data_IF_020952884203
#
_entry.id   IF_020952884203
#
_cell.length_a   1.000
_cell.length_b   1.000
_cell.length_c   1.000
_cell.angle_alpha   90.00
_cell.angle_beta   90.00
_cell.angle_gamma   90.00
#
_symmetry.space_group_name_H-M   'P 1'
#
loop_
_entity.id
_entity.type
_entity.pdbx_description
1 polymer ?
#
# COMPACT_ATOMS: atom_id res chain seq x y z
N UNK A 1 13.98 -12.99 7.22
CA UNK A 1 14.68 -12.00 7.38
C UNK A 1 15.57 -11.83 8.59
N UNK A 2 16.76 -11.92 7.81
CA UNK A 2 18.01 -12.08 9.11
C UNK A 2 18.16 -10.79 9.93
N UNK A 3 18.04 -11.13 11.41
CA UNK A 3 18.07 -9.80 12.32
C UNK A 3 16.94 -9.29 12.80
N UNK A 4 15.82 -9.90 12.05
CA UNK A 4 14.12 -9.59 12.70
C UNK A 4 13.66 -11.30 13.26
N UNK A 5 13.25 -10.87 14.85
CA UNK A 5 12.36 -12.28 14.97
C UNK A 5 10.84 -12.15 14.50
N UNK A 6 10.28 -11.66 13.98
CA UNK A 6 8.99 -11.36 12.52
C UNK A 6 9.02 -10.88 11.69
N UNK A 7 8.46 -11.02 10.60
CA UNK A 7 7.93 -10.61 9.74
C UNK A 7 6.62 -10.81 8.84
N UNK A 8 5.91 -10.42 8.11
CA UNK A 8 4.40 -10.43 7.57
C UNK A 8 4.93 -9.33 6.32
N UNK A 9 5.26 -9.83 5.39
CA UNK A 9 5.50 -9.50 3.97
C UNK A 9 4.24 -9.59 2.88
N UNK A 10 3.94 -8.59 2.72
CA UNK A 10 3.52 -8.33 1.49
C UNK A 10 3.74 -8.71 -0.13
N UNK A 11 3.23 -9.54 -0.80
CA UNK A 11 3.65 -10.30 -1.77
C UNK A 11 3.11 -9.72 -3.07
N UNK A 12 4.17 -10.16 -4.34
CA UNK A 12 3.95 -10.34 -5.83
C UNK A 12 2.69 -10.99 -6.22
N UNK A 13 2.23 -10.80 -7.39
CA UNK A 13 1.97 -9.32 -8.28
C UNK A 13 1.00 -8.41 -7.48
N UNK A 14 0.20 -9.05 -6.59
CA UNK A 14 -1.16 -7.75 -5.48
C UNK A 14 -0.47 -7.21 -4.73
N UNK A 15 0.81 -7.03 -4.71
CA UNK A 15 2.01 -5.49 -3.92
C UNK A 15 0.60 -4.04 -3.82
N UNK A 16 0.02 -3.69 -4.68
CA UNK A 16 -0.41 -2.60 -4.76
C UNK A 16 -1.74 -2.65 -5.49
N UNK A 17 -2.30 -4.28 -4.75
CA UNK A 17 -3.58 -3.95 -4.97
C UNK A 17 -4.49 -3.37 -3.85
N UNK A 18 -5.69 -2.70 -3.80
CA UNK A 18 -6.47 -2.17 -1.94
C UNK A 18 -7.50 -3.57 -1.77
N UNK A 19 -7.58 -4.46 -2.78
CA UNK A 19 -8.86 -5.38 -2.65
C UNK A 19 -8.59 -7.00 -2.03
N UNK A 20 -7.40 -7.06 -3.13
CA UNK A 20 -6.45 -8.81 -3.22
C UNK A 20 -5.28 -8.70 -2.85
N UNK A 21 -4.68 -8.69 -1.66
CA UNK A 21 -3.52 -8.66 -1.05
C UNK A 21 -3.32 -10.28 -0.56
N UNK A 22 -1.99 -10.34 -1.16
CA UNK A 22 -1.03 -11.34 -0.18
C UNK A 22 -0.57 -11.01 0.60
N UNK A 23 0.07 -11.94 1.67
CA UNK A 23 1.40 -11.76 2.61
C UNK A 23 1.29 -13.24 2.89
N UNK A 24 3.22 -13.18 3.13
CA UNK A 24 3.24 -14.26 4.41
C UNK A 24 3.99 -13.58 5.82
N UNK A 25 3.21 -14.38 6.86
CA UNK A 25 3.88 -14.02 7.61
C UNK A 25 4.90 -15.44 7.70
N UNK A 26 6.51 -14.84 8.77
CA UNK A 26 7.45 -15.68 8.69
C UNK A 26 8.17 -16.32 7.51
N UNK A 27 7.70 -17.55 7.86
CA UNK A 27 8.09 -18.58 6.68
C UNK A 27 6.64 -19.73 6.55
N UNK A 28 5.32 -19.46 6.82
CA UNK A 28 4.82 -19.92 6.80
C UNK A 28 3.61 -20.03 4.63
N UNK A 29 3.28 -20.63 4.48
CA UNK A 29 2.57 -20.38 2.93
C UNK A 29 1.82 -19.27 3.21
N UNK A 30 1.66 -18.11 1.96
CA UNK A 30 1.44 -17.20 1.64
C UNK A 30 -0.13 -17.34 1.30
N UNK A 31 -0.87 -16.25 1.98
CA UNK A 31 -2.32 -16.31 2.39
C UNK A 31 -2.96 -15.33 2.30
N UNK A 32 -3.82 -15.77 0.65
CA UNK A 32 -4.77 -14.48 0.18
C UNK A 32 -6.09 -13.76 1.05
N UNK A 33 -5.67 -12.36 0.84
CA UNK A 33 -7.21 -11.00 1.08
C UNK A 33 -7.88 -11.11 0.02
N UNK A 34 -8.53 -11.59 -0.45
CA UNK A 34 -9.01 -10.86 -1.87
C UNK A 34 -10.42 -10.87 -1.29
N UNK A 35 -10.77 -9.54 -1.46
CA UNK A 35 -12.11 -8.90 -0.94
C UNK A 35 -12.30 -8.34 0.44
N UNK A 36 -10.50 -8.07 0.81
CA UNK A 36 -10.38 -7.80 2.08
C UNK A 36 -9.46 -6.09 2.03
N UNK A 37 -10.16 -5.31 2.27
CA UNK A 37 -9.13 -3.83 2.35
C UNK A 37 -7.69 -4.17 3.20
N UNK A 38 -7.02 -4.15 2.02
CA UNK A 38 -5.55 -4.15 2.31
C UNK A 38 -5.07 -3.36 3.67
N UNK A 39 -5.29 -2.35 3.75
CA UNK A 39 -4.95 -1.37 5.00
C UNK A 39 -5.17 -1.67 5.93
N UNK A 40 -6.49 -2.15 6.16
CA UNK A 40 -7.44 -3.07 7.12
C UNK A 40 -6.76 -4.21 7.42
N UNK A 41 -6.49 -4.93 6.84
CA UNK A 41 -5.45 -6.50 6.59
C UNK A 41 -4.01 -6.32 7.14
N UNK A 42 -3.25 -5.13 6.88
CA UNK A 42 -2.68 -4.72 7.37
C UNK A 42 -2.47 -4.15 8.96
N UNK A 43 -3.42 -3.32 9.13
CA UNK A 43 -3.61 -3.51 10.92
C UNK A 43 -3.67 -4.34 11.24
N UNK A 44 -4.31 -5.18 11.01
CA UNK A 44 -4.82 -6.81 11.76
C UNK A 44 -2.72 -7.41 12.00
N UNK A 45 -1.94 -7.69 11.21
CA UNK A 45 -0.97 -8.06 11.41
C UNK A 45 -0.08 -6.75 11.90
N UNK A 46 -0.14 -5.99 11.72
CA UNK A 46 0.50 -4.99 12.95
C UNK A 46 0.57 -5.26 14.29
N UNK A 47 -1.02 -5.34 14.43
CA UNK A 47 -1.61 -5.70 16.21
C UNK A 47 -1.16 -6.91 16.38
N UNK A 48 -1.19 -8.17 15.50
CA UNK A 48 -0.73 -9.40 15.60
C UNK A 48 1.33 -8.86 16.10
N UNK A 49 1.90 -8.49 15.35
CA UNK A 49 3.19 -8.35 15.61
C UNK A 49 3.72 -7.90 16.88
N UNK A 50 2.31 -6.78 17.37
CA UNK A 50 2.46 -5.98 18.94
C UNK A 50 2.31 -7.06 19.60
N UNK A 51 1.64 -7.65 19.79
CA UNK A 51 0.96 -8.59 20.95
C UNK A 51 2.28 -9.86 21.19
N UNK A 52 2.77 -10.32 20.06
CA UNK A 52 4.04 -11.39 20.11
C UNK A 52 5.14 -10.37 20.64
N UNK A 53 5.16 -8.83 20.38
CA UNK A 53 6.15 -8.52 20.73
C UNK A 53 6.55 -7.73 22.19
N UNK A 54 4.88 -7.46 22.47
CA UNK A 54 4.78 -7.32 24.14
C UNK A 54 4.49 -8.50 24.99
N UNK A 55 4.21 -9.82 24.28
CA UNK A 55 4.51 -10.85 24.72
C UNK A 55 6.35 -11.51 25.42
N UNK A 56 7.19 -10.57 25.14
CA UNK A 56 8.09 -10.38 25.59
C UNK A 56 8.90 -9.41 26.33
N UNK A 57 9.93 -9.94 26.96
CA UNK A 57 10.55 -9.03 28.40
C UNK A 57 11.44 -8.00 27.68
N UNK A 58 11.62 -8.34 26.52
CA UNK A 58 12.53 -7.60 25.59
C UNK A 58 12.71 -6.56 24.80
N UNK A 59 13.46 -4.89 24.79
CA UNK A 59 12.98 -3.85 23.68
C UNK A 59 12.50 -4.60 22.39
N UNK A 60 11.56 -3.72 22.16
CA UNK A 60 11.11 -4.11 20.46
C UNK A 60 11.15 -3.10 19.14
N UNK A 61 11.39 -3.24 18.31
CA UNK A 61 11.40 -2.54 17.09
C UNK A 61 10.57 -3.11 15.90
N UNK A 62 9.03 -2.29 15.69
CA UNK A 62 8.47 -2.71 14.67
C UNK A 62 8.05 -1.81 13.34
N UNK A 63 8.61 -2.10 12.37
CA UNK A 63 8.18 -1.06 10.96
C UNK A 63 6.82 -2.10 10.75
N UNK A 64 5.89 -0.85 10.82
CA UNK A 64 4.47 -0.82 9.60
C UNK A 64 4.95 0.03 8.36
N UNK A 65 4.60 -0.34 7.43
CA UNK A 65 4.62 0.37 5.92
C UNK A 65 3.61 0.01 5.10
N UNK A 66 2.24 1.07 5.07
CA UNK A 66 1.12 0.92 4.14
C UNK A 66 0.99 1.27 2.98
N UNK A 67 0.69 0.11 1.79
CA UNK A 67 0.55 0.84 0.68
C UNK A 67 -0.30 1.94 0.42
N UNK A 68 -1.11 2.40 1.18
CA UNK A 68 -1.73 3.82 0.65
C UNK A 68 -0.68 5.19 1.35
N UNK A 69 -0.26 5.92 0.45
CA UNK A 69 -2.12 6.37 -0.37
C UNK A 69 -1.08 6.17 -2.04
N UNK A 70 -0.25 4.78 -2.29
CA UNK A 70 0.01 4.47 -3.24
C UNK A 70 -1.15 3.97 -4.15
N UNK A 71 -0.68 4.54 -5.42
CA UNK A 71 -1.46 3.96 -7.00
C UNK A 71 -2.29 2.64 -6.63
N UNK A 72 -3.48 2.42 -7.16
CA UNK A 72 -3.68 0.65 -7.26
C UNK A 72 -3.21 0.56 -8.47
N UNK A 73 -3.04 -0.87 -8.03
CA UNK A 73 -2.60 -1.88 -9.69
C UNK A 73 -3.72 -2.91 -10.04
N UNK A 74 -4.42 -2.87 -10.71
CA UNK A 74 -5.40 -4.08 -10.83
C UNK A 74 -4.85 -5.04 -11.87
N UNK A 75 -4.30 -6.27 -11.56
CA UNK A 75 -3.79 -7.03 -12.31
C UNK A 75 -4.57 -7.53 -13.02
N UNK A 76 -5.67 -8.11 -12.63
CA UNK A 76 -6.44 -8.50 -13.92
C UNK A 76 -7.70 -8.12 -14.54
N UNK A 77 -7.87 -6.46 -14.56
CA UNK A 77 -9.14 -6.03 -15.28
C UNK A 77 -7.70 -5.22 -16.97
N UNK A 78 -6.33 -5.07 -17.15
CA UNK A 78 -5.39 -4.47 -17.38
C UNK A 78 -5.82 -4.86 -19.14
N UNK A 79 -5.82 -4.29 -20.02
CA UNK A 79 -5.72 -4.72 -21.69
C UNK A 79 -4.10 -5.02 -21.99
N UNK A 80 -4.32 -6.35 -22.74
CA UNK A 80 -2.93 -7.01 -22.92
C UNK A 80 -2.46 -7.71 -22.31
N UNK A 81 -2.90 -7.61 -21.24
CA UNK A 81 -1.79 -8.57 -19.87
C UNK A 81 -0.94 -6.84 -19.30
N UNK A 82 -0.97 -6.30 -19.42
CA UNK A 82 -0.75 -4.83 -18.74
C UNK A 82 -1.56 -4.70 -17.45
N UNK A 83 -1.03 -4.71 -16.40
CA UNK A 83 -2.17 -4.21 -15.03
C UNK A 83 -2.67 -2.44 -14.87
N UNK A 84 -3.58 -2.35 -15.10
CA UNK A 84 -4.63 -1.09 -15.16
C UNK A 84 -3.90 -0.27 -13.67
N UNK A 85 -3.34 0.79 -13.65
CA UNK A 85 -3.55 1.76 -12.70
C UNK A 85 -3.97 2.64 -12.49
N UNK A 86 -5.35 2.41 -11.40
CA UNK A 86 -5.97 3.81 -10.34
C UNK A 86 -5.34 4.63 -9.97
N UNK A 87 -6.03 5.85 -9.35
CA UNK A 87 -6.14 7.00 -8.09
C UNK A 87 -6.40 5.41 -6.83
N UNK A 88 -5.55 6.07 -5.46
CA UNK A 88 -5.71 4.97 -4.34
C UNK A 88 -7.09 4.85 -4.33
N UNK A 89 -7.35 4.19 -3.82
CA UNK A 89 -8.92 3.28 -3.07
C UNK A 89 -9.00 4.00 -1.61
N UNK A 90 -9.90 4.88 -1.23
CA UNK A 90 -10.75 4.97 0.36
C UNK A 90 -10.85 3.66 0.21
N UNK A 91 -11.22 3.47 1.59
CA UNK A 91 -11.72 2.32 2.28
C UNK A 91 -13.43 2.96 2.42
N UNK A 92 -14.12 1.79 2.10
CA UNK A 92 -15.51 2.82 2.05
C UNK A 92 -16.17 3.49 3.19
N UNK A 93 -15.83 3.27 3.95
CA UNK A 93 -16.47 4.16 5.22
C UNK A 93 -16.08 5.84 5.23
N UNK A 94 -14.81 5.84 4.58
CA UNK A 94 -13.40 7.27 4.44
C UNK A 94 -14.26 7.94 3.24
N UNK A 95 -14.92 7.32 1.87
CA UNK A 95 -14.84 7.32 1.14
C UNK A 95 -15.65 9.16 0.39
N UNK A 96 -16.47 9.40 1.63
CA UNK A 96 -17.22 10.83 1.73
C UNK A 96 -16.79 11.49 1.84
N UNK A 97 -15.47 11.31 2.94
CA UNK A 97 -14.46 12.55 3.72
C UNK A 97 -13.70 13.43 2.25
N UNK A 98 -13.80 14.54 2.32
CA UNK A 98 -13.03 15.51 1.94
C UNK A 98 -13.22 15.67 0.36
N UNK A 99 -14.22 15.39 0.22
CA UNK A 99 -14.97 15.30 -1.05
C UNK A 99 -14.55 16.95 -2.20
N UNK A 100 -14.49 17.88 -1.40
CA UNK A 100 -14.67 19.43 -1.70
C UNK A 100 -12.71 19.66 -1.26
N UNK A 101 -11.78 18.38 -0.88
CA UNK A 101 -10.62 19.09 -0.62
C UNK A 101 -9.80 19.24 -1.77
N UNK A 102 -8.52 20.42 -1.85
CA UNK A 102 -7.83 21.46 -2.92
C UNK A 102 -6.45 21.25 -2.47
N UNK A 103 -5.93 20.35 -3.60
CA UNK A 103 -4.24 20.94 -3.23
C UNK A 103 -3.65 22.45 -3.10
N UNK A 104 -3.09 22.85 -2.26
CA UNK A 104 -2.75 24.05 -2.95
C UNK A 104 -1.80 24.00 -3.77
N UNK A 105 -2.14 25.50 -4.93
CA UNK A 105 -1.39 25.35 -5.54
C UNK A 105 -0.46 26.72 -5.30
N UNK A 106 0.89 26.35 -5.18
CA UNK A 106 1.97 27.56 -4.96
C UNK A 106 2.32 27.76 -6.44
N UNK A 107 3.50 28.78 -6.42
CA UNK A 107 3.50 29.26 -7.85
C UNK A 107 4.83 27.87 -8.05
N UNK A 108 5.12 27.01 -7.59
CA UNK A 108 6.18 26.12 -8.09
C UNK A 108 5.43 24.70 -8.02
N UNK A 109 3.83 24.65 -8.18
CA UNK A 109 3.38 23.85 -8.21
C UNK A 109 2.98 23.51 -10.19
N UNK A 110 3.94 22.76 -10.45
CA UNK A 110 4.00 22.30 -11.82
C UNK A 110 4.38 23.42 -12.77
N UNK A 111 5.38 24.17 -12.68
CA UNK A 111 5.49 25.48 -13.05
C UNK A 111 6.26 24.92 -15.04
N UNK A 112 5.93 25.54 -16.03
CA UNK A 112 6.18 25.04 -17.07
C UNK A 112 7.35 25.02 -17.70
N UNK A 113 8.49 26.10 -17.32
CA UNK A 113 9.77 26.33 -16.98
C UNK A 113 10.42 24.74 -16.86
N UNK A 114 9.81 23.98 -15.84
CA UNK A 114 10.87 22.68 -15.21
C UNK A 114 9.81 21.57 -16.06
N UNK A 115 9.28 21.33 -16.75
CA UNK A 115 8.96 20.57 -17.38
C UNK A 115 9.35 20.66 -18.71
N UNK A 116 9.33 21.62 -19.42
CA UNK A 116 10.11 21.06 -20.67
C UNK A 116 12.06 20.47 -20.79
N UNK A 117 11.94 20.10 -19.64
CA UNK A 117 12.99 19.38 -19.47
C UNK A 117 12.97 17.54 -19.35
N UNK A 118 11.60 17.41 -18.99
CA UNK A 118 10.78 16.15 -19.13
C UNK A 118 9.92 15.58 -19.96
N UNK A 119 10.59 15.36 -20.98
CA UNK A 119 9.87 14.85 -22.24
C UNK A 119 8.68 13.28 -22.13
N UNK A 120 9.52 13.12 -20.43
CA UNK A 120 9.05 11.67 -20.55
C UNK A 120 7.44 11.44 -20.07
N UNK A 121 6.49 12.20 -19.80
CA UNK A 121 5.38 12.73 -19.50
C UNK A 121 4.15 13.18 -20.27
N UNK A 122 4.60 13.41 -21.77
CA UNK A 122 3.62 13.61 -22.46
C UNK A 122 3.08 12.25 -23.97
N UNK A 123 2.94 11.05 -23.18
CA UNK A 123 2.37 10.39 -24.05
C UNK A 123 1.01 9.82 -23.21
#
# INVERSE_FOLDING_TARGET
MNGFNGSDFLLDPYTYSYWNSTYQRNHEPPRSYEGQYTTDVMQEKALGLLDDALGSDSPFFLTVAPIAPHTNIDVESGDAGAPKMTEPLPAPRHAHLFADAKVPRTPNFNPLEVCDGMLWWRQ
#
